data_IF_220077487152
#
_entry.id   IF_220077487152
#
_cell.length_a   1.000
_cell.length_b   1.000
_cell.length_c   1.000
_cell.angle_alpha   90.00
_cell.angle_beta   90.00
_cell.angle_gamma   90.00
#
_symmetry.space_group_name_H-M   'P 1'
#
loop_
_entity.id
_entity.type
_entity.pdbx_description
1 polymer ?
#
# COMPACT_ATOMS: atom_id res chain seq x y z
N UNK A 1 -25.34 -8.59 -0.14
CA UNK A 1 -25.94 -8.22 -1.45
C UNK A 1 -23.96 -7.79 -2.44
N UNK A 2 -23.64 -8.82 -3.00
CA UNK A 2 -21.95 -8.75 -3.25
C UNK A 2 -21.36 -7.21 -3.93
N UNK A 3 -22.59 -6.92 -4.79
CA UNK A 3 -21.94 -5.49 -5.21
C UNK A 3 -22.40 -4.36 -4.56
N UNK A 4 -23.46 -4.89 -3.32
CA UNK A 4 -23.48 -3.83 -1.91
C UNK A 4 -22.56 -3.68 -1.09
N UNK A 5 -21.84 -5.22 -0.63
CA UNK A 5 -21.21 -4.95 0.49
C UNK A 5 -19.88 -5.14 -0.22
N UNK A 6 -19.52 -6.04 -1.32
CA UNK A 6 -18.25 -6.02 -1.44
C UNK A 6 -17.77 -5.68 -2.91
N UNK A 7 -18.07 -5.02 -3.79
CA UNK A 7 -17.94 -4.34 -4.66
C UNK A 7 -17.62 -2.65 -4.34
N UNK A 8 -18.43 -2.25 -4.04
CA UNK A 8 -18.72 -0.82 -3.28
C UNK A 8 -17.79 -0.93 -1.58
N UNK A 9 -17.22 -1.88 -1.49
CA UNK A 9 -15.64 -1.44 0.12
C UNK A 9 -14.99 -0.39 -0.54
N UNK A 10 -14.96 0.24 0.43
CA UNK A 10 -13.30 1.35 0.27
C UNK A 10 -12.83 1.28 1.62
N UNK A 11 -11.35 0.53 1.23
CA UNK A 11 -10.09 1.10 2.68
C UNK A 11 -9.51 1.59 2.03
N UNK A 12 -9.10 2.70 2.93
CA UNK A 12 -8.10 3.77 3.02
C UNK A 12 -7.32 3.66 3.88
N UNK A 13 -6.15 3.34 4.20
CA UNK A 13 -5.22 3.61 4.83
C UNK A 13 -5.12 4.62 5.93
N UNK A 14 -5.65 5.95 5.51
CA UNK A 14 -5.57 7.06 6.18
C UNK A 14 -6.63 7.10 7.21
N UNK A 15 -7.59 5.94 7.45
CA UNK A 15 -8.83 6.07 7.88
C UNK A 15 -8.32 5.40 9.28
N UNK A 16 -7.53 5.99 10.02
CA UNK A 16 -7.10 5.14 11.41
C UNK A 16 -7.99 5.59 12.54
N UNK A 17 -7.63 5.56 13.92
CA UNK A 17 -8.01 6.00 15.07
C UNK A 17 -7.19 5.73 16.12
N UNK A 18 -7.25 6.95 16.98
CA UNK A 18 -6.46 6.87 18.00
C UNK A 18 -5.72 5.88 18.99
N UNK A 19 -4.77 6.19 18.57
CA UNK A 19 -3.74 5.11 19.02
C UNK A 19 -2.80 4.35 17.80
N UNK A 20 -3.13 4.50 16.80
CA UNK A 20 -2.71 4.04 15.57
C UNK A 20 -2.64 5.04 14.43
N UNK A 21 -0.92 5.39 14.50
CA UNK A 21 -0.42 7.14 13.77
C UNK A 21 0.34 6.03 12.24
N UNK A 22 1.15 6.50 11.78
CA UNK A 22 1.77 6.66 10.50
C UNK A 22 3.22 6.56 10.65
N UNK A 23 3.63 5.86 9.81
CA UNK A 23 5.46 5.78 9.87
C UNK A 23 5.88 6.32 8.64
N UNK A 24 7.40 7.27 8.34
CA UNK A 24 7.65 7.83 7.16
C UNK A 24 7.80 6.87 5.81
N UNK A 25 7.89 5.60 6.02
CA UNK A 25 7.18 5.04 4.78
C UNK A 25 6.97 5.82 3.75
N UNK A 26 7.77 5.48 2.58
CA UNK A 26 7.20 6.61 1.03
C UNK A 26 5.89 5.96 0.43
N UNK A 27 6.20 4.68 0.56
CA UNK A 27 4.82 3.76 0.17
C UNK A 27 4.17 4.13 0.51
N UNK A 28 4.15 4.01 2.04
CA UNK A 28 2.65 4.64 2.86
C UNK A 28 2.04 5.79 2.78
N UNK A 29 2.89 6.80 2.51
CA UNK A 29 3.05 8.30 2.66
C UNK A 29 2.14 8.34 1.06
N UNK A 30 2.40 8.03 -0.11
CA UNK A 30 1.42 7.87 -1.25
C UNK A 30 0.49 7.41 -1.43
N UNK A 31 -0.05 6.27 -0.12
CA UNK A 31 -1.14 5.50 0.16
C UNK A 31 -2.47 6.31 0.68
N UNK A 32 -1.89 6.99 1.85
CA UNK A 32 -2.24 8.06 2.65
C UNK A 32 -3.45 8.64 1.44
N UNK A 33 -2.91 9.30 0.52
CA UNK A 33 -3.45 10.06 -0.60
C UNK A 33 -4.57 9.60 -1.69
N UNK A 34 -3.90 8.17 -2.27
CA UNK A 34 -4.10 7.66 -3.23
C UNK A 34 -5.78 6.90 -3.15
N UNK A 35 -5.59 6.55 -2.04
CA UNK A 35 -7.19 5.49 -1.75
C UNK A 35 -8.18 6.29 -1.93
N UNK A 36 -8.02 7.56 -0.86
CA UNK A 36 -9.33 8.61 -0.92
C UNK A 36 -9.48 9.26 -1.95
N UNK A 37 -8.60 9.54 -3.00
CA UNK A 37 -9.28 9.73 -4.26
C UNK A 37 -9.62 8.99 -5.03
N UNK A 38 -8.99 7.56 -5.39
CA UNK A 38 -9.55 7.07 -6.44
C UNK A 38 -10.69 6.58 -5.60
N UNK A 39 -11.09 6.10 -4.40
CA UNK A 39 -12.41 6.09 -4.12
C UNK A 39 -13.99 7.01 -4.44
N UNK A 40 -13.40 8.07 -4.18
CA UNK A 40 -14.21 9.31 -4.80
C UNK A 40 -14.27 9.18 -6.19
N UNK A 41 -13.76 9.36 -6.94
CA UNK A 41 -13.91 8.91 -7.91
C UNK A 41 -14.53 7.40 -8.44
N UNK A 42 -14.27 6.10 -8.02
CA UNK A 42 -14.85 5.06 -8.24
C UNK A 42 -16.36 5.08 -7.96
N UNK A 43 -16.65 5.36 -6.74
CA UNK A 43 -17.88 5.42 -5.31
C UNK A 43 -18.47 6.71 -5.72
N UNK A 44 -17.93 7.93 -6.03
CA UNK A 44 -18.59 9.29 -5.92
C UNK A 44 -18.11 9.48 -4.15
N UNK A 45 -17.75 11.30 -4.43
CA UNK A 45 -18.05 12.03 -2.65
C UNK A 45 -18.60 11.54 -1.46
N UNK A 46 -20.23 10.74 -1.77
CA UNK A 46 -20.73 10.25 -0.78
C UNK A 46 -20.69 9.10 -0.35
N UNK A 47 -19.68 8.02 -0.83
CA UNK A 47 -19.22 6.72 -0.50
C UNK A 47 -19.47 6.35 0.65
N UNK A 48 -19.11 7.05 1.64
CA UNK A 48 -19.08 6.71 2.76
C UNK A 48 -20.47 6.21 3.78
N UNK A 49 -21.40 7.19 2.90
CA UNK A 49 -23.15 6.47 3.38
C UNK A 49 -23.44 5.02 2.68
N UNK A 50 -22.27 4.59 1.99
CA UNK A 50 -22.65 3.27 1.60
C UNK A 50 -22.46 2.58 3.04
N UNK A 51 -23.85 1.43 3.24
CA UNK A 51 -23.95 1.10 4.34
C UNK A 51 -22.52 -0.11 4.71
N UNK A 52 -21.79 -0.72 3.84
CA UNK A 52 -20.38 -1.18 4.32
C UNK A 52 -19.45 -0.17 4.77
N UNK A 53 -19.46 0.64 4.47
CA UNK A 53 -17.98 1.54 4.42
C UNK A 53 -18.74 3.06 5.76
N UNK A 54 -19.64 3.02 5.72
CA UNK A 54 -20.30 3.81 7.10
C UNK A 54 -19.83 3.44 8.56
N UNK A 55 -19.21 4.04 9.33
CA UNK A 55 -19.29 4.22 10.55
C UNK A 55 -19.70 3.89 11.76
N UNK A 56 -19.55 2.59 12.51
CA UNK A 56 -20.37 1.86 13.37
C UNK A 56 -20.60 3.23 14.86
N UNK A 57 -19.93 4.07 14.80
CA UNK A 57 -19.76 4.87 16.20
C UNK A 57 -20.65 6.28 15.92
N UNK A 58 -20.69 6.65 16.89
CA UNK A 58 -21.61 8.07 16.72
C UNK A 58 -20.21 8.98 15.39
N UNK A 59 -20.63 10.04 14.56
CA UNK A 59 -20.11 10.80 14.04
C UNK A 59 -20.47 12.01 13.26
N UNK A 60 -20.11 13.06 12.79
CA UNK A 60 -20.15 14.48 13.23
C UNK A 60 -19.50 15.23 11.98
N UNK A 61 -19.50 14.79 10.84
CA UNK A 61 -18.89 15.32 9.66
C UNK A 61 -18.91 16.61 9.17
N UNK A 62 -18.57 17.36 9.18
CA UNK A 62 -18.66 18.83 8.86
C UNK A 62 -19.08 18.72 7.25
N UNK A 63 -18.76 18.00 6.37
CA UNK A 63 -19.07 17.84 4.65
C UNK A 63 -20.51 17.66 4.13
N UNK A 64 -20.88 18.58 3.10
CA UNK A 64 -22.03 18.97 2.84
C UNK A 64 -22.33 18.57 1.40
N UNK A 65 -23.26 18.37 1.00
CA UNK A 65 -24.11 18.43 -0.61
C UNK A 65 -23.02 17.21 -0.93
N UNK A 66 -22.61 17.03 -2.15
CA UNK A 66 -22.27 16.08 -2.95
C UNK A 66 -23.01 15.37 -3.48
N UNK A 67 -23.02 14.42 -4.61
CA UNK A 67 -23.71 13.44 -5.79
C UNK A 67 -24.01 12.41 -4.78
N UNK A 68 -25.34 12.18 -4.44
CA UNK A 68 -26.47 10.83 -3.90
C UNK A 68 -26.45 11.36 -2.62
N UNK A 69 -27.01 12.31 -2.13
CA UNK A 69 -26.83 12.67 -0.70
C UNK A 69 -27.87 12.19 0.24
N UNK A 70 -27.92 11.49 1.42
CA UNK A 70 -28.87 10.81 1.80
C UNK A 70 -29.20 10.18 2.99
N UNK A 71 -28.09 11.03 3.46
CA UNK A 71 -27.98 11.21 5.22
C UNK A 71 -28.60 12.63 5.85
N UNK A 72 -29.60 13.46 5.05
CA UNK A 72 -30.38 14.39 5.83
C UNK A 72 -29.38 15.90 5.63
N UNK A 73 -28.11 15.13 4.69
CA UNK A 73 -27.40 16.52 5.00
C UNK A 73 -26.82 17.49 5.78
N UNK A 74 -27.19 16.69 7.12
CA UNK A 74 -27.04 17.60 8.28
C UNK A 74 -27.94 19.09 8.56
N UNK A 75 -29.01 18.85 7.78
CA UNK A 75 -29.63 19.80 7.94
C UNK A 75 -29.69 21.12 7.81
N UNK A 76 -30.70 22.26 8.87
CA UNK A 76 -29.75 23.37 8.89
C UNK A 76 -28.91 23.74 9.75
N UNK A 77 -27.74 22.83 9.73
CA UNK A 77 -26.66 22.94 10.89
C UNK A 77 -26.17 23.82 9.93
N UNK A 78 -25.19 24.88 10.71
CA UNK A 78 -24.19 25.74 10.10
C UNK A 78 -23.00 25.04 9.94
N UNK A 79 -22.29 25.17 8.55
CA UNK A 79 -21.87 24.74 7.85
C UNK A 79 -20.02 25.36 7.47
N UNK A 80 -19.55 26.40 8.74
CA UNK A 80 -18.83 26.80 8.92
C UNK A 80 -17.71 26.53 10.62
N UNK A 81 -16.39 26.75 10.70
CA UNK A 81 -15.60 26.89 11.91
C UNK A 81 -14.90 27.73 11.94
N UNK A 82 -14.25 28.63 12.80
CA UNK A 82 -15.07 29.06 14.20
C UNK A 82 -16.12 29.35 14.14
N UNK A 83 -17.18 29.31 14.99
CA UNK A 83 -18.90 29.45 14.82
C UNK A 83 -18.84 29.96 16.71
N UNK A 84 -19.96 31.12 16.67
CA UNK A 84 -20.46 30.68 17.69
C UNK A 84 -21.35 30.33 18.82
N UNK A 85 -21.90 29.03 17.95
CA UNK A 85 -22.67 28.30 18.16
C UNK A 85 -22.39 26.64 19.18
N UNK A 86 -21.37 26.41 18.48
CA UNK A 86 -20.63 25.18 19.31
C UNK A 86 -20.71 23.87 18.40
N UNK A 87 -20.81 24.41 17.18
CA UNK A 87 -20.76 23.45 16.22
C UNK A 87 -19.08 22.83 15.95
N UNK A 88 -18.88 21.67 15.47
CA UNK A 88 -17.87 21.23 14.91
C UNK A 88 -16.43 21.35 15.58
N UNK A 89 -17.10 21.65 16.79
CA UNK A 89 -15.57 21.38 17.88
C UNK A 89 -14.10 20.34 17.36
N UNK A 90 -12.89 21.03 17.44
CA UNK A 90 -11.79 19.70 17.37
C UNK A 90 -12.02 19.31 18.78
N UNK A 91 -11.37 17.96 18.64
CA UNK A 91 -11.19 16.99 19.45
C UNK A 91 -10.08 16.88 20.20
N UNK A 92 -8.76 18.09 20.91
CA UNK A 92 -7.59 18.21 20.92
C UNK A 92 -6.53 16.84 22.14
N UNK A 93 -7.25 16.59 22.69
CA UNK A 93 -7.38 15.17 23.13
C UNK A 93 -6.41 14.01 22.43
N UNK A 94 -6.92 14.26 21.29
CA UNK A 94 -6.52 13.03 20.32
C UNK A 94 -5.08 13.05 19.50
N UNK A 95 -4.26 14.43 19.55
CA UNK A 95 -3.74 14.92 18.51
C UNK A 95 -1.94 14.19 19.01
N UNK A 96 -1.94 14.24 17.92
CA UNK A 96 -0.48 13.13 17.94
C UNK A 96 0.22 13.32 18.50
N UNK A 97 1.57 12.82 18.95
CA UNK A 97 2.81 13.64 19.61
C UNK A 97 3.65 14.00 17.92
N UNK A 98 4.52 14.92 18.10
CA UNK A 98 5.44 15.61 17.53
C UNK A 98 6.44 14.65 17.02
N UNK A 99 6.83 14.19 15.74
CA UNK A 99 7.89 13.30 14.70
C UNK A 99 8.74 14.22 14.74
N UNK A 100 10.05 14.17 15.37
CA UNK A 100 11.24 15.09 14.90
C UNK A 100 11.41 14.87 13.52
N UNK A 101 12.35 16.04 12.73
CA UNK A 101 12.60 15.52 11.70
C UNK A 101 14.29 16.41 11.65
N UNK A 102 15.00 15.55 10.38
CA UNK A 102 16.45 16.27 10.11
C UNK A 102 16.61 16.52 8.94
N UNK A 103 17.91 17.09 8.31
CA UNK A 103 18.12 17.36 7.03
C UNK A 103 17.41 18.23 6.10
N UNK A 104 17.42 18.38 4.99
CA UNK A 104 17.30 19.22 3.20
C UNK A 104 15.61 18.41 2.82
N UNK A 105 14.69 19.51 2.39
CA UNK A 105 13.71 18.66 1.75
C UNK A 105 14.63 18.38 0.22
N UNK A 106 14.24 17.23 -0.24
CA UNK A 106 14.96 16.99 -1.79
C UNK A 106 14.82 15.75 -1.85
N UNK A 107 14.81 15.21 -2.76
CA UNK A 107 14.83 14.18 -4.10
C UNK A 107 15.55 12.79 -3.51
N UNK A 108 15.47 12.49 -2.42
CA UNK A 108 16.73 11.53 -1.55
C UNK A 108 16.91 10.39 -2.31
N UNK A 109 17.71 9.93 -3.27
CA UNK A 109 18.10 8.45 -3.84
C UNK A 109 18.40 7.43 -2.56
N UNK A 110 17.29 6.42 -2.42
CA UNK A 110 17.20 5.62 -1.79
C UNK A 110 18.52 4.75 -2.06
N UNK A 111 18.71 4.45 -2.94
CA UNK A 111 20.03 3.60 -3.15
C UNK A 111 21.03 4.13 -2.32
N UNK A 112 21.47 5.19 -2.28
CA UNK A 112 22.52 5.63 -1.42
C UNK A 112 22.00 5.55 -0.11
N UNK A 113 20.76 5.57 0.66
CA UNK A 113 20.45 5.19 1.90
C UNK A 113 20.14 4.27 2.23
N UNK A 114 20.33 2.92 1.21
CA UNK A 114 19.89 1.30 1.48
C UNK A 114 20.41 1.18 0.47
N UNK A 115 21.25 -0.20 -0.02
CA UNK A 115 21.76 -1.33 -0.88
C UNK A 115 21.53 -2.66 -0.47
N UNK A 116 20.83 -2.98 0.76
CA UNK A 116 20.65 -4.31 0.81
C UNK A 116 19.75 -4.83 0.36
N UNK A 117 19.57 -5.27 -1.21
CA UNK A 117 18.54 -6.03 -2.01
C UNK A 117 18.39 -7.01 -1.61
N UNK A 118 19.38 -8.16 -0.97
CA UNK A 118 19.35 -9.25 -1.13
C UNK A 118 19.66 -10.30 -0.30
N UNK A 119 19.77 -9.50 0.94
CA UNK A 119 19.87 -10.43 2.03
C UNK A 119 19.23 -11.29 2.70
N UNK A 120 17.94 -10.26 2.69
CA UNK A 120 16.46 -10.88 2.89
C UNK A 120 15.89 -12.13 1.78
N UNK A 121 15.80 -11.72 0.82
CA UNK A 121 15.41 -12.70 -0.25
C UNK A 121 16.36 -13.84 -0.03
N UNK A 122 17.49 -13.93 0.03
CA UNK A 122 18.52 -15.03 0.34
C UNK A 122 18.25 -16.04 1.65
N UNK A 123 17.76 -15.39 2.79
CA UNK A 123 17.36 -15.62 3.91
C UNK A 123 16.11 -16.40 4.13
N UNK A 124 15.22 -15.98 3.10
CA UNK A 124 14.11 -16.66 2.81
C UNK A 124 14.24 -17.81 2.11
N UNK A 125 14.88 -18.17 1.04
CA UNK A 125 14.99 -19.05 0.36
C UNK A 125 15.77 -19.96 0.85
N UNK A 126 16.72 -19.38 1.82
CA UNK A 126 17.24 -20.89 3.02
C UNK A 126 16.66 -21.13 3.51
N UNK A 127 15.34 -20.82 3.91
CA UNK A 127 13.76 -21.73 4.89
C UNK A 127 13.42 -22.03 4.27
N UNK A 128 12.90 -22.24 2.85
CA UNK A 128 12.60 -22.99 2.37
C UNK A 128 13.14 -24.61 1.82
N UNK A 129 12.20 -25.53 2.23
CA UNK A 129 12.48 -26.76 1.74
C UNK A 129 13.02 -27.26 0.80
N UNK A 130 13.87 -28.62 0.02
CA UNK A 130 13.94 -28.72 -1.40
C UNK A 130 13.00 -28.60 -2.20
N UNK A 131 12.15 -29.34 -1.66
CA UNK A 131 10.71 -29.03 -2.60
C UNK A 131 10.36 -27.72 -2.98
N UNK A 132 9.91 -26.81 -1.92
CA UNK A 132 9.46 -25.53 -2.05
C UNK A 132 10.28 -24.72 -3.07
N UNK A 133 11.95 -25.24 -3.10
CA UNK A 133 12.54 -24.29 -3.58
C UNK A 133 12.32 -24.64 -5.09
N UNK A 134 12.50 -26.37 -5.35
CA UNK A 134 11.51 -26.61 -6.54
C UNK A 134 10.34 -25.63 -7.23
N UNK A 135 9.82 -25.88 -6.46
CA UNK A 135 8.67 -24.81 -7.02
C UNK A 135 8.48 -23.81 -7.11
N UNK A 136 9.74 -22.88 -6.40
CA UNK A 136 9.76 -21.76 -6.89
C UNK A 136 10.53 -21.36 -8.07
N UNK A 137 11.46 -22.34 -8.39
CA UNK A 137 12.15 -22.26 -9.81
C UNK A 137 11.54 -22.66 -11.15
N UNK A 138 10.44 -23.36 -10.51
CA UNK A 138 9.73 -23.77 -11.73
C UNK A 138 8.09 -22.66 -11.77
N UNK A 139 8.02 -22.60 -10.82
CA UNK A 139 6.77 -21.31 -11.02
C UNK A 139 7.62 -20.03 -12.12
N UNK A 140 8.79 -19.85 -11.22
CA UNK A 140 9.81 -18.58 -12.01
C UNK A 140 9.75 -18.45 -13.46
N UNK A 141 10.28 -19.89 -13.97
CA UNK A 141 10.72 -20.31 -15.38
C UNK A 141 9.02 -20.36 -15.63
N UNK A 142 7.90 -20.87 -15.23
CA UNK A 142 6.74 -20.89 -15.95
C UNK A 142 6.46 -19.40 -16.36
N UNK A 143 6.69 -18.36 -15.13
CA UNK A 143 5.88 -17.20 -15.60
C UNK A 143 6.87 -16.46 -16.72
N UNK A 144 8.44 -16.98 -17.39
CA UNK A 144 8.66 -15.98 -17.65
C UNK A 144 9.05 -16.27 -19.27
N UNK A 145 7.99 -17.73 -19.64
CA UNK A 145 7.88 -18.01 -20.86
C UNK A 145 7.57 -16.77 -21.96
N UNK A 146 8.12 -16.61 -22.96
CA UNK A 146 8.23 -15.66 -24.02
C UNK A 146 9.44 -14.16 -23.23
N UNK A 147 9.07 -14.00 -22.04
CA UNK A 147 10.21 -13.29 -22.02
C UNK A 147 11.60 -12.95 -22.80
N UNK A 148 12.26 -12.11 -23.22
CA UNK A 148 13.42 -12.01 -23.80
C UNK A 148 14.55 -12.18 -22.96
N UNK A 149 15.54 -13.11 -23.67
CA UNK A 149 16.55 -14.06 -22.76
C UNK A 149 17.20 -12.83 -22.13
N UNK A 150 17.72 -11.95 -22.49
CA UNK A 150 18.82 -10.61 -21.62
C UNK A 150 17.46 -10.16 -20.15
N UNK A 151 16.75 -10.42 -19.90
CA UNK A 151 15.44 -10.27 -19.29
C UNK A 151 15.73 -10.93 -17.71
N UNK A 152 15.93 -12.09 -18.69
CA UNK A 152 15.60 -13.87 -17.55
C UNK A 152 17.28 -13.56 -17.17
N UNK A 153 18.18 -13.08 -17.71
CA UNK A 153 19.35 -12.94 -17.48
C UNK A 153 19.72 -12.30 -16.29
N UNK A 154 19.07 -11.03 -16.50
CA UNK A 154 18.95 -10.14 -15.37
C UNK A 154 18.45 -10.39 -13.87
N UNK A 155 17.80 -11.24 -13.63
CA UNK A 155 16.81 -11.98 -13.10
C UNK A 155 17.97 -12.96 -12.23
N UNK A 156 18.00 -14.52 -13.41
CA UNK A 156 19.34 -15.08 -12.47
C UNK A 156 20.44 -14.24 -11.77
N UNK A 157 20.90 -13.13 -12.61
CA UNK A 157 21.83 -12.57 -11.57
C UNK A 157 21.43 -12.01 -10.13
N UNK A 158 20.14 -10.92 -9.58
CA UNK A 158 19.42 -10.84 -9.01
C UNK A 158 19.57 -11.97 -7.38
N UNK A 159 18.74 -13.36 -8.61
CA UNK A 159 18.79 -14.50 -7.75
C UNK A 159 19.84 -14.96 -7.02
N UNK A 160 21.10 -14.89 -8.09
CA UNK A 160 22.26 -15.55 -7.61
C UNK A 160 22.92 -14.93 -6.49
N UNK A 161 22.49 -13.22 -6.47
CA UNK A 161 23.29 -12.24 -5.26
C UNK A 161 22.58 -12.16 -3.86
N UNK A 162 21.35 -13.08 -4.13
CA UNK A 162 20.53 -13.44 -3.24
C UNK A 162 20.79 -14.76 -2.53
N UNK A 163 21.02 -15.69 -3.40
CA UNK A 163 21.69 -17.02 -2.99
C UNK A 163 22.61 -17.66 -4.29
N UNK A 164 23.53 -18.33 -4.10
CA UNK A 164 24.07 -18.83 -5.51
C UNK A 164 23.22 -20.16 -6.03
N UNK A 165 22.74 -20.58 -4.89
CA UNK A 165 22.01 -21.98 -5.04
C UNK A 165 20.16 -21.42 -6.08
N UNK A 166 19.74 -20.66 -5.34
CA UNK A 166 18.80 -20.09 -6.23
C UNK A 166 18.76 -19.56 -7.33
N UNK A 167 19.93 -18.68 -7.54
CA UNK A 167 20.33 -17.96 -9.02
C UNK A 167 20.30 -19.59 -10.14
N UNK A 168 20.92 -20.73 -9.61
CA UNK A 168 21.80 -21.68 -9.67
C UNK A 168 19.78 -21.86 -10.52
N UNK A 169 18.97 -22.94 -9.51
CA UNK A 169 18.07 -23.42 -9.87
C UNK A 169 17.28 -22.91 -10.50
N UNK A 170 17.25 -21.58 -10.54
CA UNK A 170 16.33 -20.73 -11.66
C UNK A 170 16.75 -20.43 -13.12
N UNK A 171 18.24 -20.77 -13.42
CA UNK A 171 18.82 -20.65 -14.67
C UNK A 171 18.89 -22.20 -15.00
N UNK A 172 18.71 -23.44 -13.75
CA UNK A 172 18.81 -24.29 -15.00
C UNK A 172 16.94 -24.61 -15.20
N UNK A 173 16.02 -24.22 -14.15
CA UNK A 173 14.31 -24.39 -14.53
C UNK A 173 14.11 -23.62 -16.20
N UNK A 174 15.09 -22.45 -16.08
CA UNK A 174 14.85 -21.49 -17.67
C UNK A 174 15.88 -22.24 -18.84
N UNK A 175 16.57 -22.96 -18.28
CA UNK A 175 17.44 -23.25 -19.83
C UNK A 175 18.48 -22.32 -20.10
N UNK A 176 18.50 -21.38 -18.97
CA UNK A 176 19.54 -20.19 -19.80
C UNK A 176 21.01 -20.73 -18.98
N UNK A 177 21.98 -21.16 -19.49
CA UNK A 177 23.37 -21.16 -18.93
C UNK A 177 23.73 -20.21 -18.19
N UNK A 178 24.49 -20.36 -16.95
CA UNK A 178 24.78 -19.89 -15.80
C UNK A 178 25.79 -18.67 -16.18
N UNK A 179 26.66 -18.76 -16.99
CA UNK A 179 27.89 -18.01 -17.55
C UNK A 179 27.50 -17.14 -18.21
N UNK A 180 25.78 -16.84 -19.17
CA UNK A 180 25.43 -16.05 -19.51
C UNK A 180 25.20 -14.76 -17.93
N UNK A 181 24.42 -15.13 -17.07
CA UNK A 181 24.39 -14.05 -16.36
C UNK A 181 25.48 -14.21 -15.43
N UNK A 182 26.83 -14.06 -15.34
CA UNK A 182 27.72 -13.22 -14.89
C UNK A 182 28.65 -11.69 -14.96
#
# INVERSE_FOLDING_TARGET
>A
NYFQDVEQAAFNPAAVVPGIGFSPDKMLQGRLFAYGDAQRYRLGINHHQIPVNRPRCFTNPSHRDGQVRVDGNAGSTIGYEPNSFGEWQEQPEYREPLLAISGMAGAWNFREDDSDYYTQPGKLFRLMSPEQQQVLFENTARAMEGVPEYIMVRHIENCSKADPAYGRGVADALGVPLDRAK
#
